data_IF_742526982600
#
_entry.id   IF_742526982600
#
_cell.length_a   1.000
_cell.length_b   1.000
_cell.length_c   1.000
_cell.angle_alpha   90.00
_cell.angle_beta   90.00
_cell.angle_gamma   90.00
#
_symmetry.space_group_name_H-M   'P 1'
#
loop_
_entity.id
_entity.type
_entity.pdbx_description
1 polymer ?
#
# COMPACT_ATOMS: atom_id res chain seq x y z
N UNK A 1 0.55 -13.96 13.70
CA UNK A 1 1.08 -12.44 14.19
C UNK A 1 1.23 -11.73 13.52
N UNK A 2 0.71 -10.27 13.48
CA UNK A 2 0.63 -9.13 12.85
C UNK A 2 2.10 -8.80 12.90
N UNK A 3 3.04 -8.69 11.81
CA UNK A 3 4.19 -8.01 11.64
C UNK A 3 4.61 -6.76 11.90
N UNK A 4 4.59 -6.36 13.29
CA UNK A 4 5.22 -4.88 13.09
C UNK A 4 5.72 -4.03 12.70
N UNK A 5 5.78 -2.77 12.31
CA UNK A 5 6.43 -2.01 11.70
C UNK A 5 8.15 -2.25 11.72
N UNK A 6 8.07 -1.87 13.37
CA UNK A 6 9.54 -1.68 13.84
C UNK A 6 10.34 -3.42 13.48
N UNK A 7 9.91 -4.28 13.11
CA UNK A 7 10.48 -5.48 12.93
C UNK A 7 10.65 -5.66 11.77
N UNK A 8 11.19 -5.01 10.42
CA UNK A 8 11.66 -4.65 8.92
C UNK A 8 13.29 -4.59 9.10
N UNK A 9 13.80 -5.44 8.69
CA UNK A 9 14.79 -5.12 8.57
C UNK A 9 15.55 -3.64 7.73
N UNK A 10 16.11 -2.81 8.12
CA UNK A 10 16.79 -1.74 7.08
C UNK A 10 16.20 -0.24 7.07
N UNK A 11 14.90 -0.54 7.71
CA UNK A 11 13.99 0.86 8.00
C UNK A 11 14.59 1.85 8.20
N UNK A 12 14.65 2.80 7.28
CA UNK A 12 15.65 4.50 7.81
C UNK A 12 14.53 5.35 7.98
N UNK A 13 13.48 5.38 8.94
CA UNK A 13 11.83 6.26 9.32
C UNK A 13 12.21 6.88 9.87
N UNK A 14 11.47 8.07 10.07
CA UNK A 14 11.46 8.74 11.30
C UNK A 14 10.77 7.84 12.00
N UNK A 15 10.98 8.30 13.58
CA UNK A 15 9.79 7.94 14.60
C UNK A 15 8.39 8.02 14.46
N UNK A 16 8.31 9.17 13.80
CA UNK A 16 6.42 9.63 13.68
C UNK A 16 6.42 8.79 12.09
N UNK A 17 6.92 8.29 11.26
CA UNK A 17 6.63 7.62 10.32
C UNK A 17 6.33 6.15 10.52
N UNK A 18 7.06 6.09 11.67
CA UNK A 18 6.92 4.55 12.03
C UNK A 18 5.29 4.11 12.37
N UNK A 19 5.26 5.46 13.79
CA UNK A 19 4.38 5.52 14.30
C UNK A 19 2.45 5.40 13.40
N UNK A 20 2.81 5.87 12.50
CA UNK A 20 1.81 6.00 11.85
C UNK A 20 1.75 5.17 10.37
N UNK A 21 3.19 4.19 9.95
CA UNK A 21 2.68 3.05 9.56
C UNK A 21 2.09 2.00 10.22
N UNK A 22 2.48 1.75 11.86
CA UNK A 22 1.76 0.94 12.76
C UNK A 22 0.42 1.29 12.52
N UNK A 23 -0.09 2.42 13.00
CA UNK A 23 -1.44 2.54 12.97
C UNK A 23 -2.49 2.38 11.75
N UNK A 24 -1.93 3.04 10.42
CA UNK A 24 -2.57 2.34 9.71
C UNK A 24 -2.75 1.06 9.21
N UNK A 25 -1.24 -0.04 9.34
CA UNK A 25 -1.84 -1.35 9.47
C UNK A 25 -2.36 -2.22 10.22
N UNK A 26 -2.53 -1.65 11.26
CA UNK A 26 -3.69 -2.32 12.93
C UNK A 26 -5.04 -1.33 12.68
N UNK A 27 -5.54 -0.45 11.44
CA UNK A 27 -6.10 -0.32 11.11
C UNK A 27 -7.29 -1.43 10.21
N UNK A 28 -8.71 -1.83 10.63
CA UNK A 28 -9.46 -3.14 10.72
C UNK A 28 -9.68 -3.50 9.11
N UNK A 29 -9.94 -2.11 8.52
CA UNK A 29 -9.85 -2.60 6.51
C UNK A 29 -8.48 -3.61 6.58
N UNK A 30 -7.10 -2.89 7.02
CA UNK A 30 -5.95 -3.37 6.33
C UNK A 30 -5.75 -5.17 6.83
N UNK A 31 -6.50 -4.99 8.21
CA UNK A 31 -6.23 -6.65 8.68
C UNK A 31 -7.16 -7.27 8.16
N UNK A 32 -8.47 -7.07 7.80
CA UNK A 32 -9.55 -7.51 7.17
C UNK A 32 -9.00 -7.87 5.84
N UNK A 33 -8.14 -7.55 5.01
CA UNK A 33 -8.05 -7.26 3.60
C UNK A 33 -6.59 -8.81 3.69
N UNK A 34 -5.70 -8.44 5.24
CA UNK A 34 -4.29 -9.57 5.16
C UNK A 34 -3.60 -8.82 4.22
N UNK A 35 -3.29 -7.84 4.48
CA UNK A 35 -1.86 -6.93 3.81
C UNK A 35 -0.73 -6.86 4.79
N UNK A 36 0.54 -7.42 4.26
CA UNK A 36 1.52 -7.56 4.87
C UNK A 36 2.56 -6.46 4.51
N UNK A 37 3.35 -5.70 5.35
CA UNK A 37 4.63 -5.27 4.40
C UNK A 37 5.70 -5.48 3.96
N UNK A 38 6.34 -5.72 2.94
CA UNK A 38 7.46 -6.53 2.21
C UNK A 38 8.49 -5.38 2.70
N UNK A 39 8.65 -4.58 2.42
CA UNK A 39 9.62 -3.62 2.01
C UNK A 39 8.60 -2.16 2.01
N UNK A 40 9.62 -1.07 2.97
CA UNK A 40 8.86 0.50 2.95
C UNK A 40 10.49 1.08 3.68
N UNK A 41 11.23 1.94 2.32
CA UNK A 41 12.04 3.27 2.45
C UNK A 41 11.54 4.25 2.29
N UNK A 42 12.05 5.39 2.30
CA UNK A 42 11.65 6.55 1.58
C UNK A 42 11.47 7.07 0.21
N UNK A 43 9.99 7.06 0.28
CA UNK A 43 9.43 7.09 -1.73
C UNK A 43 9.29 5.79 -2.12
N UNK A 44 9.05 4.53 -1.31
CA UNK A 44 8.81 3.10 -1.92
C UNK A 44 8.58 2.44 -0.78
N UNK A 45 7.39 1.33 -1.18
CA UNK A 45 6.87 0.59 -0.82
C UNK A 45 6.61 -0.61 -1.28
N UNK A 46 6.40 -2.05 -0.76
CA UNK A 46 6.14 -2.95 -1.32
C UNK A 46 5.67 -3.85 -0.28
N UNK A 47 4.16 -4.36 -0.34
CA UNK A 47 3.21 -4.75 0.12
C UNK A 47 3.04 -6.26 -0.46
N UNK A 48 2.27 -7.46 0.30
CA UNK A 48 1.53 -8.07 0.01
C UNK A 48 0.12 -8.65 0.38
N UNK A 49 -0.34 -9.61 -0.09
CA UNK A 49 -1.84 -10.15 0.38
C UNK A 49 -1.48 -11.42 -0.49
N UNK A 50 -2.68 -12.47 0.54
CA UNK A 50 -2.98 -13.61 -0.21
C UNK A 50 -4.24 -13.32 -0.44
N UNK A 51 -4.97 -13.90 -1.78
CA UNK A 51 -6.00 -14.28 -1.78
C UNK A 51 -7.27 -14.96 -1.58
N UNK A 52 -7.58 -14.80 -0.44
CA UNK A 52 -8.72 -15.48 0.13
C UNK A 52 -9.98 -15.22 -0.42
N UNK A 53 -10.70 -16.02 0.39
CA UNK A 53 -12.36 -15.64 0.42
C UNK A 53 -13.12 -14.35 0.78
N UNK A 54 -12.67 -13.96 1.60
CA UNK A 54 -13.13 -12.62 2.55
C UNK A 54 -12.63 -11.38 1.20
N UNK A 55 -11.39 -11.41 0.55
CA UNK A 55 -11.25 -10.09 -0.45
C UNK A 55 -11.42 -10.90 -2.01
N UNK A 56 -12.04 -11.84 -2.41
CA UNK A 56 -12.03 -12.24 -3.74
C UNK A 56 -13.80 -11.55 -4.27
N UNK A 57 -14.30 -11.95 -5.41
CA UNK A 57 -15.36 -11.80 -6.19
C UNK A 57 -16.27 -13.11 -6.39
N UNK A 58 -17.40 -12.66 -6.95
CA UNK A 58 -18.07 -14.20 -7.24
C UNK A 58 -17.52 -15.06 -9.16
N UNK A 59 -16.18 -14.41 -8.66
CA UNK A 59 -15.30 -15.61 -9.70
C UNK A 59 -14.26 -15.68 -9.34
N UNK A 60 -14.66 -16.44 -7.87
CA UNK A 60 -13.25 -16.77 -7.01
C UNK A 60 -11.94 -16.07 -7.65
N UNK A 61 -12.00 -14.56 -8.00
CA UNK A 61 -10.67 -13.85 -8.27
C UNK A 61 -10.37 -12.56 -7.13
N UNK A 62 -9.09 -11.85 -7.14
CA UNK A 62 -9.44 -11.02 -6.42
C UNK A 62 -10.28 -9.69 -6.58
N UNK A 63 -10.96 -9.48 -5.91
CA UNK A 63 -11.92 -8.50 -5.67
C UNK A 63 -11.75 -7.41 -6.50
N UNK A 64 -11.95 -6.67 -7.77
CA UNK A 64 -11.15 -5.38 -8.38
C UNK A 64 -11.07 -4.49 -7.23
N UNK A 65 -12.34 -3.77 -6.59
CA UNK A 65 -11.91 -2.61 -5.30
C UNK A 65 -11.49 -3.08 -4.10
N UNK A 66 -10.65 -4.31 -4.21
CA UNK A 66 -9.61 -4.53 -3.20
C UNK A 66 -8.08 -4.57 -3.92
N UNK A 67 -7.98 -4.35 -4.98
CA UNK A 67 -7.03 -3.94 -5.76
C UNK A 67 -6.46 -2.67 -6.09
N UNK A 68 -7.58 -2.15 -6.05
CA UNK A 68 -7.82 -0.42 -6.05
C UNK A 68 -7.63 -0.20 -4.59
N UNK A 69 -7.91 -0.78 -3.44
CA UNK A 69 -7.77 -0.24 -2.52
C UNK A 69 -6.20 -0.32 -2.13
N UNK A 70 -5.74 -1.57 -1.81
CA UNK A 70 -4.28 -1.88 -1.94
C UNK A 70 -2.93 -1.48 -2.83
N UNK A 71 -3.69 -0.88 -3.93
CA UNK A 71 -2.67 0.01 -4.56
C UNK A 71 -2.50 1.53 -3.67
N UNK A 72 -3.28 1.87 -3.54
CA UNK A 72 -3.77 3.15 -2.43
C UNK A 72 -3.03 3.44 -1.21
N UNK A 73 -3.38 2.09 -0.48
CA UNK A 73 -2.56 1.76 1.12
C UNK A 73 -1.18 1.73 0.80
N UNK A 74 -0.52 1.13 -0.27
CA UNK A 74 0.70 0.86 -0.36
C UNK A 74 1.31 1.85 -1.32
N UNK A 75 0.61 2.93 -1.76
CA UNK A 75 1.20 4.36 -2.09
C UNK A 75 0.95 5.22 -0.63
N UNK A 76 0.18 4.95 -0.13
CA UNK A 76 0.09 5.73 1.12
C UNK A 76 1.03 5.25 2.42
N UNK A 77 1.46 3.68 2.54
CA UNK A 77 2.80 3.49 2.97
C UNK A 77 4.30 4.13 2.72
N UNK A 78 3.88 4.19 0.97
CA UNK A 78 5.77 5.02 0.20
C UNK A 78 5.50 6.27 0.77
N UNK A 79 4.42 7.28 0.67
CA UNK A 79 4.10 8.36 0.92
C UNK A 79 4.59 8.81 2.65
N UNK A 80 3.89 8.13 3.88
CA UNK A 80 4.15 8.27 5.07
C UNK A 80 5.54 7.98 5.20
N UNK A 81 6.91 7.39 4.27
CA UNK A 81 8.22 7.03 4.25
C UNK A 81 8.68 8.40 4.26
N UNK A 82 8.35 8.81 3.73
CA UNK A 82 8.72 10.59 3.15
C UNK A 82 7.96 11.93 4.38
N UNK A 83 6.95 11.45 4.81
CA UNK A 83 6.46 12.83 5.43
C UNK A 83 7.17 13.06 7.00
N UNK A 84 7.01 14.68 6.96
CA UNK A 84 7.89 15.41 8.07
C UNK A 84 6.67 15.02 9.68
N UNK A 85 7.36 15.59 10.47
CA UNK A 85 6.49 14.94 11.84
C UNK A 85 5.57 16.26 11.66
N UNK A 86 4.10 15.67 12.15
CA UNK A 86 2.88 16.47 11.92
C UNK A 86 2.70 16.79 10.50
N UNK A 87 3.19 16.19 9.49
CA UNK A 87 2.60 16.39 8.68
C UNK A 87 1.34 15.06 8.22
N UNK A 88 0.36 15.37 7.28
CA UNK A 88 -0.16 13.81 6.66
C UNK A 88 -0.62 13.96 5.14
N UNK A 89 -1.36 12.89 4.65
CA UNK A 89 -1.64 12.72 3.24
C UNK A 89 -2.93 12.66 3.06
N UNK A 90 -3.39 13.18 2.12
CA UNK A 90 -4.79 12.79 1.51
C UNK A 90 -4.65 12.47 -0.12
N UNK A 91 -5.36 11.46 -0.45
CA UNK A 91 -5.60 10.68 -1.70
C UNK A 91 -6.78 11.82 -2.43
N UNK A 92 -6.43 12.72 -3.10
CA UNK A 92 -6.88 13.61 -3.97
C UNK A 92 -6.85 12.81 -5.66
N UNK A 93 -6.44 11.87 -6.36
CA UNK A 93 -6.80 11.09 -7.73
C UNK A 93 -6.21 9.73 -7.78
N UNK A 94 -6.79 8.56 -8.28
CA UNK A 94 -6.78 7.91 -8.52
C UNK A 94 -7.15 7.11 -10.04
N UNK A 95 -5.72 6.66 -10.50
CA UNK A 95 -6.34 6.01 -11.79
C UNK A 95 -5.81 4.94 -12.19
N UNK A 96 -6.66 3.76 -11.87
CA UNK A 96 -5.93 2.55 -12.27
C UNK A 96 -6.19 1.86 -13.36
N UNK A 97 -5.91 1.13 -14.42
CA UNK A 97 -6.18 -0.60 -15.15
C UNK A 97 -5.52 -1.75 -14.51
N UNK A 98 -7.01 -2.48 -14.57
CA UNK A 98 -6.69 -3.89 -14.05
C UNK A 98 -6.57 -4.95 -15.62
N UNK A 99 -5.38 -5.59 -15.43
CA UNK A 99 -5.02 -6.12 -16.71
C UNK A 99 -5.03 -7.55 -16.69
N UNK A 100 -5.42 -8.26 -15.79
CA UNK A 100 -5.68 -10.02 -15.69
C UNK A 100 -6.47 -9.74 -13.98
N UNK A 101 -6.96 -11.23 -13.97
CA UNK A 101 -7.23 -11.52 -12.85
C UNK A 101 -6.43 -12.56 -12.22
N UNK A 102 -6.67 -12.53 -10.85
CA UNK A 102 -5.58 -13.71 -9.74
C UNK A 102 -6.56 -14.05 -8.89
N UNK A 103 -6.63 -15.87 -9.48
CA UNK A 103 -6.92 -17.01 -8.57
C UNK A 103 -7.48 -16.83 -7.20
N UNK A 104 -7.97 -17.09 -6.22
CA UNK A 104 -8.07 -17.20 -4.83
C UNK A 104 -6.82 -19.01 -4.70
N UNK A 105 -6.11 -18.28 -3.60
CA UNK A 105 -5.07 -19.06 -2.93
C UNK A 105 -3.87 -18.06 -3.43
N UNK A 106 -3.91 -17.55 -4.54
CA UNK A 106 -2.79 -16.90 -5.09
C UNK A 106 -2.10 -15.88 -4.21
N UNK A 107 -1.28 -15.39 -4.27
CA UNK A 107 -0.14 -14.22 -3.72
C UNK A 107 -0.02 -12.85 -4.74
N UNK A 108 -0.25 -12.03 -4.39
CA UNK A 108 -0.34 -10.72 -4.89
C UNK A 108 0.85 -9.96 -4.11
N UNK A 109 2.13 -9.29 -5.36
CA UNK A 109 2.28 -8.07 -4.44
C UNK A 109 1.77 -6.70 -5.25
N UNK A 110 1.77 -5.47 -4.12
CA UNK A 110 1.52 -4.82 -5.06
C UNK A 110 3.36 -3.59 -4.37
N UNK A 111 3.19 -2.71 -5.29
CA UNK A 111 4.45 -1.91 -5.19
C UNK A 111 4.32 -0.48 -5.54
N UNK A 112 4.11 1.01 -4.56
CA UNK A 112 4.32 2.20 -5.06
C UNK A 112 5.63 3.20 -5.12
N UNK A 113 5.66 3.64 -5.97
CA UNK A 113 7.06 4.75 -6.29
C UNK A 113 6.52 6.03 -5.84
N UNK A 114 6.99 6.95 -5.73
CA UNK A 114 6.93 8.34 -5.18
C UNK A 114 7.86 9.04 -6.33
N UNK A 115 7.06 9.67 -7.46
CA UNK A 115 7.65 10.01 -8.47
C UNK A 115 8.01 11.19 -8.67
N UNK A 116 7.13 11.86 -7.24
CA UNK A 116 7.34 13.41 -6.89
C UNK A 116 6.80 13.90 -5.80
N UNK A 117 7.78 14.17 -4.93
CA UNK A 117 7.29 14.89 -4.05
C UNK A 117 7.46 16.45 -3.77
N UNK A 118 6.35 17.16 -4.40
CA UNK A 118 6.15 18.55 -3.87
C UNK A 118 5.84 19.02 -2.56
N UNK A 119 6.07 20.43 -3.09
CA UNK A 119 5.30 21.47 -1.29
C UNK A 119 4.56 20.71 -0.56
N UNK A 120 3.04 20.86 -1.42
CA UNK A 120 1.68 20.40 -1.16
C UNK A 120 1.42 19.01 -1.92
N UNK A 121 1.93 18.48 -2.52
CA UNK A 121 1.63 17.17 -3.27
C UNK A 121 2.34 16.47 -3.22
N UNK A 122 2.01 15.10 -3.29
CA UNK A 122 2.75 13.65 -3.79
C UNK A 122 2.29 12.85 -4.82
N UNK A 123 2.67 12.60 -5.77
CA UNK A 123 2.51 11.70 -6.99
C UNK A 123 3.20 10.36 -7.16
N UNK A 124 2.55 9.09 -7.18
CA UNK A 124 3.06 7.84 -7.19
C UNK A 124 2.49 7.24 -8.18
N UNK A 125 3.35 6.28 -9.24
CA UNK A 125 3.22 5.30 -9.92
C UNK A 125 3.25 3.51 -8.73
N UNK A 126 2.29 2.98 -9.24
CA UNK A 126 2.10 1.97 -8.53
C UNK A 126 1.75 0.19 -9.87
N UNK A 127 2.21 -0.53 -9.26
CA UNK A 127 1.98 -2.14 -9.98
C UNK A 127 1.52 -2.71 -8.69
N UNK A 128 0.55 -4.00 -9.23
CA UNK A 128 0.01 -5.10 -8.92
C UNK A 128 0.69 -6.35 -9.82
N UNK A 129 1.12 -6.96 -8.93
CA UNK A 129 1.75 -8.54 -9.59
C UNK A 129 1.53 -9.81 -8.88
N UNK A 130 0.86 -10.84 -9.50
CA UNK A 130 0.34 -11.90 -9.55
C UNK A 130 1.72 -12.75 -8.88
N UNK A 131 1.84 -13.34 -7.94
CA UNK A 131 3.62 -14.13 -7.77
C UNK A 131 2.87 -15.57 -8.04
N UNK A 132 3.99 -16.08 -9.04
CA UNK A 132 3.89 -17.56 -9.57
C UNK A 132 4.54 -18.71 -8.93
N UNK A 133 4.39 -19.78 -8.49
CA UNK A 133 5.06 -21.11 -7.94
C UNK A 133 6.56 -21.08 -8.19
N UNK A 134 6.93 -20.55 -8.95
CA UNK A 134 7.92 -20.31 -9.36
C UNK A 134 8.53 -18.67 -8.88
N UNK A 135 8.08 -17.90 -8.50
CA UNK A 135 8.53 -16.88 -8.18
C UNK A 135 8.21 -15.73 -9.37
N UNK A 136 7.87 -16.41 -10.42
CA UNK A 136 7.88 -15.24 -11.48
C UNK A 136 6.49 -14.51 -11.08
N UNK A 137 6.87 -13.15 -11.64
CA UNK A 137 5.80 -11.64 -11.23
C UNK A 137 5.31 -11.35 -12.49
N UNK A 138 4.05 -11.75 -12.85
CA UNK A 138 2.92 -11.26 -13.77
C UNK A 138 2.14 -9.97 -13.46
N UNK A 139 2.35 -9.00 -14.03
CA UNK A 139 1.78 -7.88 -13.69
C UNK A 139 -0.17 -7.82 -14.24
N UNK A 140 -0.37 -7.74 -12.75
CA UNK A 140 -2.00 -7.56 -12.97
C UNK A 140 -3.03 -6.26 -12.63
N UNK A 141 -1.72 -4.90 -12.23
CA UNK A 141 -2.82 -3.78 -12.28
C UNK A 141 -1.74 -3.12 -12.33
N UNK A 142 -2.13 -1.32 -12.75
CA UNK A 142 -1.24 -0.68 -12.97
C UNK A 142 -2.42 0.75 -12.36
N UNK A 143 -1.83 1.72 -11.23
CA UNK A 143 -2.49 2.66 -11.15
C UNK A 143 -1.06 4.30 -10.97
N UNK A 144 -1.51 5.20 -10.70
CA UNK A 144 -1.13 6.62 -10.53
C UNK A 144 -1.65 7.34 -9.75
N UNK A 145 -1.49 7.83 -8.72
CA UNK A 145 -2.23 8.56 -7.54
C UNK A 145 -1.69 9.61 -7.55
N UNK A 146 -2.61 10.31 -6.89
CA UNK A 146 -2.12 11.66 -6.24
C UNK A 146 -2.62 12.37 -5.08
N UNK A 147 -1.61 13.09 -3.68
CA UNK A 147 -2.27 12.92 -3.10
C UNK A 147 -2.03 14.66 -2.07
N UNK A 148 -2.15 15.12 -1.42
CA UNK A 148 -1.92 16.29 -0.40
C UNK A 148 -1.88 16.42 0.62
N UNK A 149 -0.62 17.05 0.94
CA UNK A 149 0.13 17.03 2.01
C UNK A 149 -0.54 18.65 2.92
N UNK A 150 -0.80 18.10 4.43
CA UNK A 150 -1.47 19.00 5.01
C UNK A 150 -0.72 18.70 6.73
N UNK A 151 -0.86 19.47 7.17
CA UNK A 151 -0.10 19.60 8.20
C UNK A 151 -1.33 18.96 9.28
N UNK A 152 -1.62 18.19 10.37
CA UNK A 152 -2.89 17.13 10.72
C UNK A 152 -2.44 16.88 12.19
N UNK A 153 -2.97 17.11 13.29
CA UNK A 153 -2.84 16.63 14.38
C UNK A 153 -3.89 15.39 14.26
N UNK A 154 -3.43 14.27 14.53
CA UNK A 154 -3.37 13.25 14.54
C UNK A 154 -4.44 12.09 15.96
N UNK A 155 -4.16 13.00 16.66
CA UNK A 155 -4.39 12.69 18.25
C UNK A 155 -5.37 14.04 18.86
N UNK A 156 -6.16 14.11 18.12
CA UNK A 156 -7.45 15.04 18.39
C UNK A 156 -8.50 14.85 18.30
N UNK A 157 -8.78 13.32 18.11
CA UNK A 157 -10.13 12.48 17.94
C UNK A 157 -10.30 11.57 18.93
#
# INVERSE_FOLDING_TARGET
MVQLATDLPGRHLSDYALQLTDELLQHAYQQFCGIEIIEQIPGYCKTRLKVTDNVDNLSNTLHGGVIYSMLDVTSMFATIAVLQDGEYAITNSFSCNVLSATNRGAWVEFEASIIRNGRNMLFSDCKAFKIGSDGEKKLIATAQLSKFKRLQDLNAV
#
